data_IF_322925777304
#
_entry.id   IF_322925777304
#
_cell.length_a   1.000
_cell.length_b   1.000
_cell.length_c   1.000
_cell.angle_alpha   90.00
_cell.angle_beta   90.00
_cell.angle_gamma   90.00
#
_symmetry.space_group_name_H-M   'P 1'
#
loop_
_entity.id
_entity.type
_entity.pdbx_description
1 polymer ?
#
# COMPACT_ATOMS: atom_id res chain seq x y z
N UNK A 1 17.52 21.99 -5.51
CA UNK A 1 18.63 21.68 -4.26
C UNK A 1 18.21 22.61 -2.28
N UNK A 2 17.25 23.39 -2.27
CA UNK A 2 16.46 23.70 -1.72
C UNK A 2 15.70 22.88 -0.81
N UNK A 3 15.43 21.63 -0.98
CA UNK A 3 14.07 20.63 -0.39
C UNK A 3 15.04 19.65 0.50
N UNK A 4 16.33 19.73 0.68
CA UNK A 4 17.02 18.82 1.36
C UNK A 4 17.45 19.12 2.99
N UNK A 5 17.70 20.35 2.99
CA UNK A 5 17.92 21.37 4.04
C UNK A 5 17.29 21.56 5.31
N UNK A 6 15.84 21.76 4.61
CA UNK A 6 14.45 21.89 5.42
C UNK A 6 13.79 20.49 5.30
N UNK A 7 13.67 19.21 5.07
CA UNK A 7 13.61 17.84 5.28
C UNK A 7 14.66 17.11 6.72
N UNK A 8 15.93 18.03 6.56
CA UNK A 8 16.96 17.80 7.47
C UNK A 8 16.71 18.21 8.86
N UNK A 9 16.35 19.62 8.16
CA UNK A 9 16.12 20.67 9.29
C UNK A 9 15.05 20.02 10.28
N UNK A 10 13.93 19.24 9.60
CA UNK A 10 12.82 19.02 10.64
C UNK A 10 12.56 17.80 10.80
N UNK A 11 14.24 16.81 10.35
CA UNK A 11 14.77 15.98 11.20
C UNK A 11 15.11 15.78 12.71
N UNK A 12 16.00 17.16 12.54
CA UNK A 12 16.63 17.59 13.85
C UNK A 12 15.67 18.36 14.99
N UNK A 13 14.75 19.22 14.47
CA UNK A 13 13.83 19.57 15.33
C UNK A 13 12.90 18.87 16.45
N UNK A 14 12.22 17.30 15.36
CA UNK A 14 11.41 16.69 15.96
C UNK A 14 11.76 15.96 16.86
N UNK A 15 13.34 15.95 17.22
CA UNK A 15 14.25 15.71 18.80
C UNK A 15 13.39 16.06 20.33
N UNK A 16 12.79 17.46 20.01
CA UNK A 16 12.06 18.02 20.80
C UNK A 16 10.42 17.91 21.74
N UNK A 17 9.70 17.22 20.80
CA UNK A 17 8.42 16.58 21.31
C UNK A 17 8.28 15.38 22.04
N UNK A 18 8.35 15.51 23.48
CA UNK A 18 8.09 14.14 24.15
C UNK A 18 6.52 14.26 24.41
N UNK A 19 6.01 13.27 23.43
CA UNK A 19 4.53 13.03 23.26
C UNK A 19 4.28 11.46 24.03
N UNK A 20 3.23 11.40 24.45
CA UNK A 20 2.80 9.94 25.38
C UNK A 20 3.71 8.67 24.87
N UNK A 21 4.50 8.57 23.98
CA UNK A 21 4.82 7.14 23.91
C UNK A 21 6.41 7.20 23.61
N UNK A 22 7.51 7.89 24.49
CA UNK A 22 8.43 7.97 24.72
C UNK A 22 8.67 6.58 25.92
N UNK A 23 8.17 6.04 26.48
CA UNK A 23 8.27 5.04 27.84
C UNK A 23 7.85 3.86 27.23
N UNK A 24 7.35 3.77 26.38
CA UNK A 24 6.39 1.92 26.22
C UNK A 24 7.64 1.40 25.16
N UNK A 25 7.65 0.00 25.63
CA UNK A 25 8.93 -1.04 25.23
C UNK A 25 8.01 -0.94 23.46
N UNK A 26 8.96 -1.47 22.68
CA UNK A 26 8.37 -1.57 21.28
C UNK A 26 7.25 -2.84 21.15
N UNK A 27 7.55 -3.74 22.30
CA UNK A 27 6.60 -5.06 23.22
C UNK A 27 5.54 -4.95 22.69
N UNK A 28 5.12 -3.64 23.70
CA UNK A 28 3.73 -2.97 24.45
C UNK A 28 3.35 -2.41 23.28
N UNK A 29 3.48 -1.35 22.50
CA UNK A 29 3.29 -1.04 21.24
C UNK A 29 2.79 -2.14 20.61
N UNK A 30 3.79 -2.89 20.06
CA UNK A 30 3.07 -4.10 19.48
C UNK A 30 1.56 -4.86 19.57
N UNK A 31 1.79 -5.29 21.18
CA UNK A 31 0.85 -5.54 21.51
C UNK A 31 -0.78 -4.68 21.51
N UNK A 32 -1.06 -3.22 21.81
CA UNK A 32 -1.66 -2.11 21.33
C UNK A 32 -2.00 -2.49 19.58
N UNK A 33 -1.22 -2.40 18.45
CA UNK A 33 -1.31 -2.26 17.55
C UNK A 33 -1.93 -3.64 16.98
N UNK A 34 -1.95 -4.81 17.53
CA UNK A 34 -2.50 -6.38 17.58
C UNK A 34 -4.06 -6.15 17.55
N UNK A 35 -4.46 -5.31 18.22
CA UNK A 35 -6.08 -5.10 18.92
C UNK A 35 -6.38 -4.37 17.94
N UNK A 36 -6.11 -3.34 16.72
CA UNK A 36 -6.19 -2.65 15.99
C UNK A 36 -6.69 -3.45 14.57
N UNK A 37 -7.65 -2.78 13.83
CA UNK A 37 -7.98 -3.17 12.79
C UNK A 37 -7.84 -3.34 11.37
N UNK A 38 -7.92 -1.96 11.17
CA UNK A 38 -7.86 -0.98 10.21
C UNK A 38 -6.57 0.18 10.28
N UNK A 39 -6.41 0.43 8.99
CA UNK A 39 -5.19 1.71 8.77
C UNK A 39 -5.58 2.82 9.63
N UNK A 40 -7.16 3.49 9.19
CA UNK A 40 -7.67 4.71 10.26
C UNK A 40 -7.52 3.97 11.91
N UNK A 41 -7.92 2.99 12.10
CA UNK A 41 -7.43 2.70 13.77
C UNK A 41 -5.92 2.86 14.08
N UNK A 42 -4.82 2.20 12.79
CA UNK A 42 -3.50 2.50 13.25
C UNK A 42 -2.87 4.54 13.29
N UNK A 43 -3.52 4.87 11.87
CA UNK A 43 -3.12 6.54 12.23
C UNK A 43 -3.81 6.94 13.31
N UNK A 44 -4.60 6.99 13.95
CA UNK A 44 -6.11 7.62 15.02
C UNK A 44 -5.02 7.12 16.50
N UNK A 45 -4.59 5.29 16.34
CA UNK A 45 -3.47 5.72 18.07
C UNK A 45 -2.48 5.90 17.91
N UNK A 46 -2.00 6.85 16.67
CA UNK A 46 -0.95 7.53 16.60
C UNK A 46 -1.33 8.81 16.79
N UNK A 47 -2.78 9.04 17.16
CA UNK A 47 -2.88 10.60 17.52
C UNK A 47 -3.43 11.77 16.10
N UNK A 48 -3.49 10.75 15.05
CA UNK A 48 -3.55 11.86 13.64
C UNK A 48 -5.32 11.87 13.17
N UNK A 49 -5.54 12.86 12.84
CA UNK A 49 -6.73 12.48 11.87
C UNK A 49 -6.70 11.78 11.14
N UNK A 50 -8.12 11.28 10.62
CA UNK A 50 -8.27 9.96 9.35
C UNK A 50 -9.43 10.11 9.19
N UNK A 51 -9.74 10.94 7.95
CA UNK A 51 -11.06 10.82 6.67
C UNK A 51 -10.72 9.67 5.91
N UNK A 52 -11.97 8.78 5.69
CA UNK A 52 -11.98 7.90 4.52
C UNK A 52 -12.82 7.94 3.35
N UNK A 53 -12.05 8.00 2.37
CA UNK A 53 -12.87 8.37 0.90
C UNK A 53 -13.40 7.08 0.27
N UNK A 54 -13.98 7.41 -1.21
CA UNK A 54 -13.91 6.40 -1.96
C UNK A 54 -13.86 7.06 -3.50
N UNK A 55 -12.63 6.46 -4.28
CA UNK A 55 -12.42 6.87 -5.90
C UNK A 55 -13.48 5.61 -6.54
N UNK A 56 -14.28 6.34 -7.48
CA UNK A 56 -14.91 5.53 -8.18
C UNK A 56 -13.97 5.49 -9.51
N UNK A 57 -13.63 4.10 -10.16
CA UNK A 57 -12.86 4.11 -11.39
C UNK A 57 -13.86 4.14 -12.16
N UNK A 58 -13.41 4.66 -14.11
CA UNK A 58 -14.10 4.40 -15.00
C UNK A 58 -14.89 2.57 -15.39
N UNK A 59 -14.30 2.09 -14.50
CA UNK A 59 -14.84 0.52 -14.79
C UNK A 59 -15.42 0.06 -14.10
N UNK A 60 -15.77 0.90 -12.87
CA UNK A 60 -16.81 1.00 -11.53
C UNK A 60 -16.55 0.43 -10.33
N UNK A 61 -15.24 -0.18 -10.34
CA UNK A 61 -14.19 -0.77 -8.96
C UNK A 61 -14.35 0.78 -7.92
N UNK A 62 -14.57 0.53 -6.64
CA UNK A 62 -14.54 1.41 -5.76
C UNK A 62 -13.14 1.56 -5.25
N UNK A 63 -12.37 2.12 -4.89
CA UNK A 63 -10.55 2.26 -4.01
C UNK A 63 -11.08 3.21 -3.34
N UNK A 64 -10.94 2.58 -1.86
CA UNK A 64 -10.56 2.95 -0.76
C UNK A 64 -9.60 3.95 -0.51
N UNK A 65 -9.40 5.20 0.39
CA UNK A 65 -8.52 5.79 0.44
C UNK A 65 -8.75 6.18 2.02
N UNK A 66 -7.31 6.30 2.57
CA UNK A 66 -6.96 7.06 3.79
C UNK A 66 -6.60 8.28 3.78
N UNK A 67 -7.52 9.29 4.60
CA UNK A 67 -6.19 10.49 4.53
C UNK A 67 -6.27 11.27 5.65
N UNK A 68 -4.88 11.44 5.62
CA UNK A 68 -4.51 12.07 6.78
C UNK A 68 -4.15 13.95 6.56
N UNK A 69 -5.77 14.45 7.25
CA UNK A 69 -5.28 15.96 6.51
C UNK A 69 -4.47 16.72 7.15
N UNK A 70 -4.10 16.56 8.53
CA UNK A 70 -3.07 17.30 9.29
C UNK A 70 -2.36 16.61 10.03
N UNK A 71 -1.47 17.17 10.69
CA UNK A 71 -0.64 17.11 12.11
C UNK A 71 -1.32 16.78 12.97
N UNK A 72 -0.32 15.90 13.75
CA UNK A 72 -1.12 15.50 15.38
C UNK A 72 -1.57 16.43 16.09
N UNK A 73 -1.24 17.73 15.67
CA UNK A 73 -1.30 18.87 16.99
C UNK A 73 -2.15 20.14 16.09
N UNK A 74 -2.36 20.04 14.82
CA UNK A 74 -3.36 21.00 14.18
C UNK A 74 -4.36 20.74 14.61
N UNK A 75 -5.30 21.33 15.72
CA UNK A 75 -6.93 21.20 16.41
C UNK A 75 -7.56 22.60 15.66
N UNK A 76 -6.48 23.84 14.80
CA UNK A 76 -6.85 25.07 14.58
C UNK A 76 -7.59 24.88 13.33
N UNK A 77 -6.96 24.35 12.53
CA UNK A 77 -7.43 24.11 10.94
C UNK A 77 -9.01 23.66 10.77
N UNK A 78 -9.67 23.26 11.70
CA UNK A 78 -11.20 22.90 11.54
C UNK A 78 -12.29 24.67 11.75
N UNK A 79 -11.68 25.72 11.86
CA UNK A 79 -12.43 26.61 12.22
C UNK A 79 -12.29 27.87 10.89
N UNK A 80 -11.57 27.35 10.01
CA UNK A 80 -11.17 28.66 8.82
C UNK A 80 -11.77 27.93 7.61
N UNK A 81 -13.08 28.18 7.34
CA UNK A 81 -13.14 28.29 5.94
C UNK A 81 -12.12 28.20 4.65
N UNK A 82 -10.91 28.27 5.26
CA UNK A 82 -10.09 28.39 3.78
C UNK A 82 -9.74 26.86 3.64
N UNK A 83 -9.44 26.21 2.58
CA UNK A 83 -8.63 24.97 2.23
C UNK A 83 -7.53 25.24 3.16
N UNK A 84 -6.82 24.65 3.59
CA UNK A 84 -5.29 24.68 3.83
C UNK A 84 -4.70 24.29 2.51
N UNK A 85 -3.52 25.44 2.21
CA UNK A 85 -2.91 25.06 0.89
C UNK A 85 -1.79 24.61 1.37
N UNK A 86 -2.16 22.78 1.82
CA UNK A 86 -1.33 21.94 1.79
C UNK A 86 -1.09 21.23 0.83
N UNK A 87 0.56 21.01 0.49
CA UNK A 87 0.53 20.26 -0.78
C UNK A 87 0.43 18.75 -0.34
N UNK A 88 -0.63 17.88 -1.84
CA UNK A 88 -1.00 16.66 -1.62
C UNK A 88 -0.23 15.57 -2.07
N UNK A 89 0.25 14.32 -1.29
CA UNK A 89 0.73 13.28 -1.41
C UNK A 89 0.20 12.16 -1.66
N UNK A 90 -0.14 11.44 -2.65
CA UNK A 90 -0.72 9.78 -2.55
C UNK A 90 0.85 8.96 -2.13
N UNK A 91 0.40 8.10 -1.54
CA UNK A 91 1.61 6.70 -1.38
C UNK A 91 0.23 5.50 -1.67
N UNK A 92 1.20 4.93 -2.08
CA UNK A 92 0.70 3.73 -3.20
C UNK A 92 1.42 2.59 -2.83
N UNK A 93 0.87 1.43 -2.39
CA UNK A 93 1.24 0.47 -2.05
C UNK A 93 1.68 -1.20 -2.76
N UNK A 94 2.60 -1.95 -2.53
CA UNK A 94 2.95 -3.03 -3.32
C UNK A 94 2.42 -4.03 -4.02
N UNK A 95 2.64 -4.89 -4.44
CA UNK A 95 1.59 -6.36 -5.07
C UNK A 95 1.24 -7.01 -3.23
N UNK A 96 -0.29 -7.68 -3.52
CA UNK A 96 -0.49 -8.32 -2.43
C UNK A 96 -0.74 -7.56 -0.99
N UNK A 97 -0.55 -6.52 -0.93
CA UNK A 97 -0.64 -5.74 0.43
C UNK A 97 -1.18 -4.81 0.16
N UNK A 98 -1.90 -3.93 1.26
CA UNK A 98 -2.37 -2.74 1.62
C UNK A 98 -1.85 -1.43 2.21
N UNK A 99 -2.79 -0.50 2.30
CA UNK A 99 -2.44 1.25 2.69
C UNK A 99 -1.26 1.00 4.22
N UNK A 100 -1.66 -0.08 5.15
CA UNK A 100 -0.97 -0.51 5.92
C UNK A 100 0.37 -0.44 6.37
N UNK A 101 0.37 -0.47 5.20
CA UNK A 101 2.37 -0.80 5.00
C UNK A 101 3.05 0.73 5.72
N UNK A 102 2.40 1.80 5.26
CA UNK A 102 2.92 3.32 5.70
C UNK A 102 2.35 3.49 7.12
N UNK A 103 1.40 2.70 7.57
CA UNK A 103 1.27 3.45 8.98
C UNK A 103 1.54 1.97 10.05
N UNK A 104 1.75 1.16 10.13
CA UNK A 104 1.76 -0.35 10.63
C UNK A 104 3.11 -0.80 11.37
N UNK A 105 4.13 0.48 11.68
CA UNK A 105 5.62 -0.22 12.63
C UNK A 105 5.04 0.85 13.74
N UNK A 106 6.02 0.03 14.51
CA UNK A 106 5.73 0.49 16.33
C UNK A 106 6.33 1.76 16.53
N UNK A 107 6.88 2.14 15.37
CA UNK A 107 7.21 4.03 16.17
C UNK A 107 6.43 4.81 14.88
N UNK A 108 6.44 6.36 15.47
CA UNK A 108 5.47 7.22 14.64
C UNK A 108 6.47 7.65 13.51
N UNK A 109 7.62 7.60 13.63
CA UNK A 109 9.00 7.90 12.96
C UNK A 109 9.38 7.31 11.97
N UNK A 110 8.89 6.06 12.14
CA UNK A 110 9.51 5.00 10.99
C UNK A 110 8.07 4.49 10.05
N UNK A 111 7.19 5.38 10.40
CA UNK A 111 5.96 5.48 9.25
C UNK A 111 5.95 6.46 8.17
N UNK A 112 6.10 6.31 7.07
CA UNK A 112 6.08 7.18 5.78
C UNK A 112 4.94 8.01 5.71
N UNK A 113 3.66 7.57 6.24
CA UNK A 113 2.65 8.64 6.14
C UNK A 113 2.45 9.30 7.37
N UNK A 114 2.88 9.23 8.28
CA UNK A 114 2.85 10.09 9.59
C UNK A 114 3.94 11.09 9.35
N UNK A 115 4.97 10.49 8.77
CA UNK A 115 6.42 11.42 8.89
C UNK A 115 6.35 12.68 7.38
N UNK A 116 5.61 12.37 6.35
CA UNK A 116 4.85 13.41 6.20
C UNK A 116 3.82 14.15 6.50
N UNK A 117 2.80 13.71 6.98
CA UNK A 117 1.95 14.45 7.83
C UNK A 117 2.52 15.56 8.79
N UNK A 118 3.60 15.35 9.40
CA UNK A 118 4.51 16.47 9.99
C UNK A 118 4.93 16.97 9.68
N UNK A 119 5.34 17.20 8.63
CA UNK A 119 6.44 17.62 6.73
C UNK A 119 5.28 18.51 6.65
N UNK A 120 4.27 18.58 6.74
CA UNK A 120 3.01 19.30 6.41
C UNK A 120 2.41 19.04 5.27
N UNK A 121 2.39 17.86 4.57
CA UNK A 121 1.73 17.64 3.76
C UNK A 121 0.09 17.02 4.01
N UNK A 122 -0.58 17.43 2.73
CA UNK A 122 -1.79 16.43 3.03
C UNK A 122 -1.98 15.22 2.70
N UNK A 123 -1.63 13.57 3.38
CA UNK A 123 -1.53 12.91 3.17
C UNK A 123 -2.73 12.09 2.65
N UNK A 124 -2.51 10.96 1.50
CA UNK A 124 -3.66 10.11 0.83
C UNK A 124 -2.87 8.48 0.87
N UNK A 125 -3.41 7.70 1.35
CA UNK A 125 -2.74 6.33 1.51
C UNK A 125 -3.78 5.82 0.52
N UNK A 126 -3.55 5.33 -0.87
CA UNK A 126 -4.14 4.58 -2.34
C UNK A 126 -4.22 3.26 -1.71
N UNK A 127 -5.31 2.49 -2.20
CA UNK A 127 -5.31 1.00 -2.13
C UNK A 127 -6.13 0.79 -3.91
N UNK A 128 -5.08 -0.47 -4.23
CA UNK A 128 -5.33 -0.91 -5.67
C UNK A 128 -6.36 -1.73 -5.18
N UNK A 129 -7.71 -2.05 -6.34
CA UNK A 129 -8.69 -2.55 -6.75
C UNK A 129 -8.53 -4.43 -5.75
N UNK A 130 -9.60 -4.72 -5.23
CA UNK A 130 -9.31 -5.93 -4.67
C UNK A 130 -9.08 -6.17 -3.22
N UNK A 131 -8.30 -5.46 -3.10
CA UNK A 131 -7.70 -5.40 -1.49
C UNK A 131 -8.43 -5.26 -0.73
N UNK A 132 -8.23 -5.27 0.31
CA UNK A 132 -9.29 -5.17 2.20
C UNK A 132 -10.48 -3.90 1.98
N UNK A 133 -9.62 -2.54 1.62
CA UNK A 133 -10.56 -1.66 1.61
C UNK A 133 -11.18 -1.15 0.20
N UNK A 134 -10.82 -1.64 -0.87
CA UNK A 134 -11.22 -1.54 -2.36
C UNK A 134 -11.72 -2.98 -3.05
N UNK A 135 -13.16 -3.39 -2.08
CA UNK A 135 -13.45 -4.62 -2.60
C UNK A 135 -15.24 -4.27 -3.02
N UNK A 136 -15.34 -2.91 -2.80
CA UNK A 136 -16.85 -2.52 -3.24
C UNK A 136 -16.36 -2.74 -5.34
N UNK A 137 -17.45 -2.56 -5.54
CA UNK A 137 -17.89 -2.24 -7.34
C UNK A 137 -19.40 -1.97 -7.34
N UNK A 138 -19.80 -0.92 -8.60
CA UNK A 138 -20.74 -0.05 -8.60
C UNK A 138 -22.02 -1.15 -9.07
N UNK A 139 -21.58 -2.28 -9.93
CA UNK A 139 -22.42 -3.29 -10.57
C UNK A 139 -22.66 -4.37 -10.44
N UNK A 140 -21.08 -5.19 -10.06
CA UNK A 140 -21.20 -6.77 -9.66
C UNK A 140 -20.93 -6.89 -7.97
N UNK A 141 -21.69 -8.01 -7.79
CA UNK A 141 -22.14 -8.89 -6.70
C UNK A 141 -21.20 -9.85 -6.51
N UNK A 142 -19.97 -9.70 -5.78
CA UNK A 142 -19.00 -10.26 -5.17
C UNK A 142 -20.11 -11.54 -4.77
N UNK A 143 -21.02 -11.98 -4.37
CA UNK A 143 -21.50 -13.00 -3.68
C UNK A 143 -22.32 -13.82 -5.22
N UNK A 144 -22.51 -13.63 -5.95
CA UNK A 144 -22.72 -14.40 -7.19
C UNK A 144 -21.30 -14.79 -8.07
N UNK A 145 -21.27 -16.10 -7.95
CA UNK A 145 -19.85 -16.50 -8.99
C UNK A 145 -19.37 -16.03 -10.67
N UNK A 146 -20.74 -15.46 -11.19
CA UNK A 146 -20.47 -15.20 -12.30
C UNK A 146 -19.80 -13.31 -12.47
N UNK A 147 -19.72 -12.73 -11.10
CA UNK A 147 -20.25 -11.42 -11.21
C UNK A 147 -18.41 -11.56 -10.50
N UNK A 148 -18.17 -12.43 -9.19
CA UNK A 148 -16.88 -12.47 -8.70
C UNK A 148 -16.06 -13.52 -9.67
N UNK A 149 -16.35 -13.72 -10.65
CA UNK A 149 -14.97 -14.40 -11.61
C UNK A 149 -14.56 -12.89 -12.81
N UNK A 150 -15.31 -12.30 -12.65
CA UNK A 150 -15.43 -10.90 -13.73
C UNK A 150 -14.24 -9.89 -12.88
N UNK A 151 -15.49 -9.95 -11.71
CA UNK A 151 -14.33 -8.78 -10.42
C UNK A 151 -12.79 -9.03 -10.30
N UNK A 152 -12.64 -10.19 -10.59
CA UNK A 152 -10.78 -10.66 -10.14
C UNK A 152 -10.53 -10.75 -11.65
N UNK A 153 -10.68 -10.62 -12.74
CA UNK A 153 -10.25 -10.38 -13.95
C UNK A 153 -9.49 -9.55 -14.04
N UNK A 154 -8.45 -8.62 -13.30
CA UNK A 154 -8.10 -7.63 -13.96
C UNK A 154 -6.13 -8.02 -13.68
N UNK A 155 -5.44 -7.57 -14.30
CA UNK A 155 -3.69 -7.44 -14.53
C UNK A 155 -3.57 -5.86 -13.72
N UNK A 156 -1.93 -5.79 -13.89
CA UNK A 156 -1.82 -4.43 -13.75
C UNK A 156 -2.02 -3.64 -15.06
N UNK A 157 -2.63 -3.70 -16.37
CA UNK A 157 -3.04 -3.13 -17.18
C UNK A 157 -4.02 -2.73 -16.83
N UNK A 158 -5.20 -2.55 -16.13
CA UNK A 158 -6.01 -2.11 -15.56
C UNK A 158 -6.10 -1.40 -14.68
N UNK A 159 -5.33 -1.35 -13.41
CA UNK A 159 -4.27 -1.03 -12.79
C UNK A 159 -3.89 0.66 -12.93
N UNK A 160 -2.79 0.36 -14.00
CA UNK A 160 -2.42 1.68 -14.63
C UNK A 160 -3.65 2.34 -15.15
N UNK A 161 -4.67 1.51 -15.88
CA UNK A 161 -5.40 2.78 -16.80
C UNK A 161 -6.60 2.99 -15.87
N UNK A 162 -7.21 2.80 -15.06
CA UNK A 162 -8.35 3.30 -14.38
C UNK A 162 -7.90 3.36 -12.56
N UNK A 163 -6.74 2.62 -11.76
CA UNK A 163 -6.96 3.16 -10.53
C UNK A 163 -5.98 3.97 -9.83
N UNK A 164 -5.21 4.26 -10.51
CA UNK A 164 -4.38 5.92 -10.34
C UNK A 164 -4.86 6.90 -10.84
N UNK A 165 -5.50 7.10 -12.26
CA UNK A 165 -6.05 8.05 -12.68
C UNK A 165 -7.27 8.71 -11.54
N UNK A 166 -8.34 7.50 -11.16
CA UNK A 166 -9.50 7.57 -10.52
C UNK A 166 -8.91 8.18 -9.24
N UNK A 167 -7.40 7.56 -8.42
CA UNK A 167 -7.64 8.04 -6.79
C UNK A 167 -6.84 9.75 -7.04
N UNK A 168 -5.55 9.69 -8.35
CA UNK A 168 -5.51 11.35 -8.55
C UNK A 168 -6.61 12.24 -8.86
N UNK A 169 -7.59 11.92 -9.79
CA UNK A 169 -8.72 12.76 -10.08
C UNK A 169 -9.28 13.26 -8.91
N UNK A 170 -9.56 12.00 -8.35
CA UNK A 170 -10.49 12.29 -7.04
C UNK A 170 -9.73 13.36 -6.26
N UNK A 171 -8.68 12.89 -5.38
CA UNK A 171 -7.73 13.55 -4.31
C UNK A 171 -7.91 15.02 -5.51
N UNK A 172 -7.36 14.96 -6.22
CA UNK A 172 -7.46 16.94 -6.39
C UNK A 172 -8.86 17.76 -6.70
N UNK A 173 -9.83 16.51 -7.08
CA UNK A 173 -11.45 17.85 -6.78
C UNK A 173 -11.94 17.72 -5.62
N UNK A 174 -11.56 16.94 -4.57
CA UNK A 174 -11.48 17.00 -2.93
C UNK A 174 -10.17 18.72 -2.48
N UNK A 175 -9.33 18.17 -2.76
CA UNK A 175 -8.58 19.04 -2.64
C UNK A 175 -8.12 20.59 -3.12
N UNK A 176 -8.69 20.83 -4.38
CA UNK A 176 -8.83 22.05 -5.17
C UNK A 176 -7.61 22.22 -5.71
N UNK A 177 -6.66 21.45 -5.47
CA UNK A 177 -5.36 21.28 -6.26
C UNK A 177 -5.17 20.75 -8.21
N UNK A 178 -4.21 21.32 -8.29
CA UNK A 178 -4.02 21.12 -10.09
C UNK A 178 -3.19 19.90 -10.53
N UNK A 179 -2.42 19.51 -9.01
CA UNK A 179 -1.28 18.32 -9.28
C UNK A 179 -1.31 18.11 -8.11
N UNK A 180 -0.76 16.56 -7.64
CA UNK A 180 -0.26 16.36 -6.36
C UNK A 180 1.28 15.15 -6.46
N UNK A 181 1.55 15.24 -5.36
CA UNK A 181 3.21 14.18 -5.95
C UNK A 181 2.46 13.03 -5.26
N UNK A 182 3.27 11.86 -5.99
CA UNK A 182 3.03 10.52 -6.33
C UNK A 182 4.18 9.86 -5.15
N UNK A 183 3.80 8.90 -4.81
CA UNK A 183 5.16 8.33 -4.09
C UNK A 183 4.61 6.54 -3.97
N UNK A 184 4.80 6.26 -4.90
CA UNK A 184 4.93 4.49 -5.53
C UNK A 184 5.75 2.93 -4.60
N UNK A 185 5.02 2.72 -4.07
CA UNK A 185 6.36 1.17 -3.53
C UNK A 185 5.80 -0.16 -4.02
N UNK A 186 7.06 -0.24 -4.41
CA UNK A 186 7.13 -1.94 -6.05
C UNK A 186 5.84 -1.90 -6.51
N UNK A 187 5.27 -2.37 -6.93
CA UNK A 187 4.41 -2.36 -8.06
C UNK A 187 3.74 -0.78 -7.87
N UNK A 188 3.22 -0.57 -6.94
CA UNK A 188 2.59 1.01 -6.77
C UNK A 188 3.32 2.02 -7.43
N UNK A 189 4.94 1.45 -7.79
CA UNK A 189 5.44 2.62 -8.49
C UNK A 189 5.80 1.83 -10.14
N UNK A 190 5.52 0.67 -9.97
CA UNK A 190 5.45 -0.22 -11.89
C UNK A 190 4.21 0.61 -12.16
N UNK A 191 3.15 0.43 -11.45
CA UNK A 191 1.67 0.97 -11.98
C UNK A 191 1.61 2.31 -12.58
N UNK A 192 2.24 3.16 -11.68
CA UNK A 192 2.42 4.32 -11.97
C UNK A 192 3.39 4.95 -13.46
N UNK A 193 4.41 4.19 -13.45
CA UNK A 193 4.96 4.33 -14.55
C UNK A 193 4.32 3.82 -15.71
N UNK A 194 3.39 2.73 -16.14
CA UNK A 194 2.32 1.94 -16.72
C UNK A 194 1.53 3.22 -17.17
N UNK A 195 1.12 3.91 -16.04
CA UNK A 195 0.04 4.79 -16.42
C UNK A 195 0.40 5.68 -16.91
N UNK A 196 1.51 6.66 -16.26
CA UNK A 196 2.08 7.39 -17.03
C UNK A 196 2.59 7.32 -18.74
N UNK A 197 2.57 6.11 -18.77
CA UNK A 197 3.11 5.89 -20.32
C UNK A 197 1.96 6.16 -20.98
N UNK A 198 0.96 5.87 -20.36
CA UNK A 198 -0.09 5.93 -21.59
C UNK A 198 -1.36 6.73 -21.35
N UNK A 199 -1.38 7.79 -20.36
CA UNK A 199 -2.50 8.75 -20.21
C UNK A 199 -0.89 9.86 -19.51
N UNK A 200 -1.23 10.69 -21.14
CA UNK A 200 -0.80 12.15 -21.17
C UNK A 200 -1.27 12.74 -20.14
N UNK A 201 -2.37 12.95 -20.11
CA UNK A 201 -3.08 14.25 -18.73
C UNK A 201 -2.77 13.82 -17.58
N UNK A 202 -2.62 12.52 -17.15
CA UNK A 202 -2.48 12.49 -16.11
C UNK A 202 -0.46 12.38 -15.69
N UNK A 203 0.43 13.11 -16.65
CA UNK A 203 1.21 13.29 -16.60
C UNK A 203 1.21 14.91 -16.05
N UNK A 204 0.31 15.38 -16.49
CA UNK A 204 -0.21 17.08 -16.47
C UNK A 204 -0.49 17.04 -14.72
N UNK A 205 -0.80 16.03 -14.32
CA UNK A 205 -1.81 16.39 -12.88
C UNK A 205 -0.69 15.79 -12.01
N UNK A 206 0.66 14.81 -12.21
CA UNK A 206 1.69 14.36 -11.12
C UNK A 206 2.86 15.77 -10.99
N UNK A 207 2.96 16.28 -9.89
CA UNK A 207 3.64 17.25 -10.12
C UNK A 207 5.37 16.14 -9.79
N UNK A 208 5.37 15.17 -8.89
CA UNK A 208 6.75 14.57 -8.24
C UNK A 208 6.05 13.13 -8.24
N UNK A 209 6.87 12.32 -8.96
CA UNK A 209 6.38 10.71 -8.89
C UNK A 209 7.88 10.56 -7.91
N UNK A 210 7.80 9.35 -7.22
CA UNK A 210 8.59 8.70 -6.40
C UNK A 210 8.41 7.54 -6.17
N UNK A 211 9.67 6.92 -6.91
CA UNK A 211 9.55 5.64 -6.80
C UNK A 211 10.26 4.87 -5.83
N UNK A 212 9.73 4.30 -4.76
CA UNK A 212 10.34 3.24 -3.76
C UNK A 212 10.42 2.19 -3.69
N UNK A 213 11.73 1.48 -4.91
CA UNK A 213 12.52 -0.21 -5.02
C UNK A 213 11.25 -0.78 -5.54
N UNK A 214 11.36 0.49 -7.37
CA UNK A 214 10.07 -0.05 -7.77
C UNK A 214 10.21 -1.33 -8.95
N UNK A 215 9.09 -2.07 -8.86
CA UNK A 215 9.42 -3.47 -9.73
C UNK A 215 8.73 -3.21 -11.09
N UNK A 216 9.83 -2.95 -11.61
CA UNK A 216 8.98 -2.64 -12.99
C UNK A 216 10.06 -4.27 -13.51
N UNK A 217 10.59 -4.88 -13.18
CA UNK A 217 10.95 -6.36 -13.71
C UNK A 217 11.15 -7.06 -12.16
N UNK A 218 10.46 -7.81 -12.05
CA UNK A 218 10.34 -8.84 -10.81
C UNK A 218 11.58 -9.69 -10.51
N UNK A 219 11.92 -9.46 -9.38
CA UNK A 219 12.96 -10.60 -9.54
C UNK A 219 12.53 -12.10 -9.50
N UNK A 220 13.61 -12.93 -9.99
CA UNK A 220 13.45 -14.23 -10.28
C UNK A 220 13.18 -14.86 -8.98
N UNK A 221 12.18 -15.91 -8.55
CA UNK A 221 11.85 -16.48 -7.76
C UNK A 221 13.40 -17.41 -7.28
N UNK A 222 13.67 -17.24 -6.49
CA UNK A 222 14.76 -18.58 -5.93
C UNK A 222 14.97 -19.58 -6.00
N UNK A 223 13.69 -20.23 -5.37
CA UNK A 223 13.84 -21.59 -5.04
C UNK A 223 13.73 -22.03 -6.47
N UNK A 224 14.37 -23.33 -6.05
CA UNK A 224 14.90 -24.10 -7.64
C UNK A 224 13.51 -24.89 -7.50
N UNK A 225 12.66 -25.76 -6.45
CA UNK A 225 12.03 -26.38 -6.56
C UNK A 225 10.58 -25.45 -7.28
N UNK A 226 10.15 -24.46 -6.99
CA UNK A 226 9.10 -23.57 -7.32
C UNK A 226 9.10 -23.12 -8.68
N UNK A 227 11.20 -22.33 -8.89
CA UNK A 227 11.71 -22.27 -10.55
C UNK A 227 10.70 -23.85 -11.05
N UNK A 228 11.52 -24.73 -11.27
CA UNK A 228 11.06 -25.84 -11.78
C UNK A 228 9.75 -26.02 -12.04
N UNK A 229 8.78 -26.00 -10.86
CA UNK A 229 7.40 -25.94 -11.37
C UNK A 229 7.03 -25.13 -11.95
N UNK A 230 7.13 -23.69 -12.07
CA UNK A 230 6.88 -23.04 -12.85
C UNK A 230 7.47 -22.87 -14.16
N UNK A 231 8.80 -23.26 -14.37
CA UNK A 231 8.94 -23.86 -15.55
C UNK A 231 8.24 -25.17 -16.99
N UNK A 232 7.90 -25.79 -15.88
CA UNK A 232 7.44 -26.79 -16.39
C UNK A 232 5.76 -26.72 -16.87
N UNK A 233 5.59 -25.67 -16.01
CA UNK A 233 3.66 -25.87 -16.60
C UNK A 233 3.79 -24.33 -16.90
N UNK A 234 4.63 -24.07 -17.12
CA UNK A 234 3.97 -22.49 -17.42
C UNK A 234 3.52 -21.04 -16.41
N UNK A 235 4.34 -20.00 -16.85
CA UNK A 235 3.52 -18.91 -15.68
C UNK A 235 2.10 -18.57 -16.10
N UNK A 236 0.90 -19.46 -16.95
CA UNK A 236 -0.14 -19.47 -16.90
C UNK A 236 -0.80 -20.49 -16.10
N UNK A 237 -0.13 -21.57 -15.37
CA UNK A 237 -0.29 -22.89 -14.71
C UNK A 237 -1.26 -22.00 -13.77
N UNK A 238 -0.80 -21.15 -12.56
CA UNK A 238 -1.38 -20.42 -11.69
C UNK A 238 -2.68 -20.06 -12.02
N UNK A 239 -2.97 -19.35 -12.74
CA UNK A 239 -4.34 -18.45 -13.50
C UNK A 239 -5.18 -20.11 -14.30
N UNK A 240 -4.71 -20.78 -14.79
CA UNK A 240 -5.40 -22.13 -15.34
C UNK A 240 -6.02 -23.04 -14.35
N UNK A 241 -5.53 -23.55 -13.00
CA UNK A 241 -5.45 -23.94 -11.66
C UNK A 241 -6.42 -23.09 -11.33
N UNK A 242 -6.63 -21.68 -11.25
CA UNK A 242 -7.14 -20.92 -10.39
C UNK A 242 -8.04 -20.34 -10.56
N UNK A 243 -8.11 -19.78 -11.74
CA UNK A 243 -8.48 -18.60 -12.57
C UNK A 243 -8.81 -17.54 -12.04
N UNK A 244 -10.12 -17.20 -12.54
CA UNK A 244 -10.21 -15.29 -11.99
C UNK A 244 -10.40 -15.40 -10.56
N UNK A 245 -9.83 -15.86 -9.51
CA UNK A 245 -10.34 -15.09 -8.12
C UNK A 245 -8.96 -14.13 -7.20
N UNK A 246 -9.57 -14.25 -6.31
CA UNK A 246 -8.45 -13.89 -5.00
C UNK A 246 -7.46 -14.40 -5.08
N UNK A 247 -6.66 -14.02 -4.79
CA UNK A 247 -4.70 -14.93 -4.47
C UNK A 247 -4.46 -14.39 -3.10
N UNK A 248 -4.53 -15.50 -2.01
CA UNK A 248 -4.55 -15.68 -0.81
C UNK A 248 -5.65 -15.15 -0.09
N UNK A 249 -6.77 -15.43 -0.34
CA UNK A 249 -7.68 -15.42 0.58
C UNK A 249 -7.34 -16.19 1.61
N UNK A 250 -6.75 -17.69 1.65
CA UNK A 250 -6.16 -17.75 2.97
C UNK A 250 -5.39 -17.36 4.06
N UNK A 251 -4.64 -16.45 3.06
CA UNK A 251 -3.33 -15.35 4.42
C UNK A 251 -4.00 -14.78 5.51
N UNK A 252 -4.77 -14.07 4.68
CA UNK A 252 -6.01 -13.63 6.04
C UNK A 252 -6.74 -14.40 7.04
N UNK A 253 -7.12 -15.60 6.64
CA UNK A 253 -7.84 -17.07 7.32
C UNK A 253 -6.80 -16.65 8.28
N UNK A 254 -5.49 -17.15 8.00
CA UNK A 254 -4.28 -17.85 9.05
C UNK A 254 -4.03 -16.62 9.81
N UNK A 255 -3.74 -15.70 9.41
CA UNK A 255 -3.82 -14.27 10.43
C UNK A 255 -4.55 -14.19 11.56
N UNK A 256 -5.83 -14.56 10.89
CA UNK A 256 -6.89 -14.61 12.19
C UNK A 256 -6.92 -15.50 12.84
N UNK A 257 -6.11 -16.72 12.66
CA UNK A 257 -5.96 -18.04 13.74
C UNK A 257 -4.80 -18.24 14.36
N UNK A 258 -3.49 -17.57 13.60
CA UNK A 258 -2.60 -17.68 14.44
C UNK A 258 -1.71 -16.79 15.15
N UNK A 259 -1.02 -16.65 16.07
CA UNK A 259 -0.65 -15.63 17.00
C UNK A 259 0.44 -14.93 16.02
N UNK A 260 0.53 -13.34 16.08
CA UNK A 260 0.81 -12.82 14.94
C UNK A 260 2.75 -12.84 14.65
N UNK A 261 2.94 -13.48 16.06
CA UNK A 261 4.81 -13.65 16.08
C UNK A 261 4.68 -15.19 15.16
N UNK A 262 3.92 -16.57 15.16
CA UNK A 262 4.34 -17.48 14.46
C UNK A 262 3.96 -17.23 12.73
N UNK A 263 2.65 -16.36 12.70
CA UNK A 263 2.36 -15.79 11.16
C UNK A 263 3.71 -15.14 10.72
N UNK A 264 4.12 -14.07 11.07
CA UNK A 264 5.59 -13.59 10.75
C UNK A 264 6.57 -14.45 10.11
N UNK A 265 6.74 -15.24 11.59
CA UNK A 265 7.71 -16.36 11.31
C UNK A 265 7.69 -17.44 10.13
N UNK A 266 6.29 -17.89 9.60
CA UNK A 266 6.00 -18.27 8.17
C UNK A 266 5.92 -17.52 7.17
N UNK A 267 5.61 -15.93 7.24
CA UNK A 267 6.04 -14.80 6.06
C UNK A 267 7.17 -15.19 6.05
N UNK A 268 8.26 -14.65 6.70
CA UNK A 268 9.28 -14.47 7.07
C UNK A 268 10.03 -15.92 6.15
N UNK A 269 9.89 -16.91 6.88
CA UNK A 269 10.52 -18.26 6.27
C UNK A 269 10.12 -18.36 4.20
N UNK A 270 8.91 -17.94 4.24
CA UNK A 270 8.31 -17.87 3.10
C UNK A 270 9.51 -16.83 1.84
N UNK A 271 9.33 -15.43 2.58
CA UNK A 271 9.85 -14.49 1.61
C UNK A 271 11.60 -14.96 1.51
N UNK A 272 12.17 -15.45 2.41
CA UNK A 272 13.62 -15.80 2.36
C UNK A 272 14.01 -17.34 1.72
N UNK A 273 12.65 -18.28 1.49
CA UNK A 273 12.30 -19.20 0.45
C UNK A 273 12.66 -18.88 -0.72
N UNK A 274 11.27 -18.36 -1.19
CA UNK A 274 10.91 -17.41 -2.47
C UNK A 274 11.87 -16.85 -3.28
N UNK A 275 12.42 -15.94 -2.24
CA UNK A 275 12.85 -14.54 -3.09
C UNK A 275 14.30 -13.97 -2.09
N UNK A 276 14.85 -15.21 -1.55
CA UNK A 276 15.86 -15.03 -0.75
C UNK A 276 16.09 -13.69 -0.20
N UNK A 277 15.18 -13.15 0.28
CA UNK A 277 15.11 -11.71 1.25
C UNK A 277 15.83 -11.87 2.42
N UNK A 278 16.80 -10.94 2.36
CA UNK A 278 17.59 -10.95 4.38
C UNK A 278 16.71 -10.14 4.81
N UNK A 279 15.69 -10.94 5.53
CA UNK A 279 14.60 -10.13 6.08
C UNK A 279 14.80 -9.73 7.50
N UNK A 280 16.01 -10.09 8.64
CA UNK A 280 16.59 -9.64 9.22
C UNK A 280 17.12 -8.15 9.27
N UNK A 281 17.60 -8.25 8.15
CA UNK A 281 17.57 -6.74 7.72
C UNK A 281 16.81 -5.26 7.78
N UNK A 282 15.43 -6.01 8.02
CA UNK A 282 14.18 -4.76 8.19
C UNK A 282 14.21 -4.51 9.58
N UNK A 283 15.45 -4.95 10.05
CA UNK A 283 15.55 -4.93 12.10
C UNK A 283 14.70 -5.71 12.93
N UNK A 284 14.52 -5.35 14.71
CA UNK A 284 13.84 -5.86 15.17
C UNK A 284 12.87 -6.37 14.78
N UNK A 285 12.61 -7.72 15.57
CA UNK A 285 12.10 -9.14 15.36
C UNK A 285 10.29 -8.44 15.22
N UNK A 286 10.43 -7.70 16.60
CA UNK A 286 9.00 -6.86 17.05
C UNK A 286 8.65 -6.05 15.44
N UNK A 287 9.69 -5.24 15.09
CA UNK A 287 8.98 -4.40 14.02
C UNK A 287 8.37 -5.09 12.84
N UNK A 288 9.30 -6.44 12.90
CA UNK A 288 8.89 -7.36 11.79
C UNK A 288 7.42 -8.41 12.01
N UNK A 289 7.18 -8.54 13.48
CA UNK A 289 5.99 -8.98 13.43
C UNK A 289 4.61 -8.16 13.44
N UNK A 290 4.80 -6.86 13.92
CA UNK A 290 4.11 -5.76 13.28
C UNK A 290 3.84 -5.66 11.69
N UNK A 291 5.00 -5.38 11.05
CA UNK A 291 4.86 -5.25 9.32
C UNK A 291 3.98 -6.54 8.70
N UNK A 292 4.68 -7.37 9.35
CA UNK A 292 3.77 -9.09 8.40
C UNK A 292 2.28 -9.51 8.82
N UNK A 293 1.95 -9.31 10.38
CA UNK A 293 0.79 -9.17 10.91
C UNK A 293 -0.23 -8.62 9.92
N UNK A 294 0.05 -7.62 9.21
CA UNK A 294 -0.90 -6.42 8.56
C UNK A 294 -1.26 -6.35 7.25
N UNK A 295 0.25 -6.23 6.77
CA UNK A 295 0.48 -5.63 5.06
C UNK A 295 -0.28 -5.88 4.05
N UNK A 296 -0.35 -7.82 4.81
CA UNK A 296 -1.24 -8.62 3.31
C UNK A 296 -2.82 -8.58 3.35
N UNK A 297 -2.86 -8.44 2.05
CA UNK A 297 -4.34 -8.57 1.36
C UNK A 297 -4.37 -8.92 0.11
N UNK A 298 -5.48 -8.99 -0.26
CA UNK A 298 -6.49 -9.32 -1.23
C UNK A 298 -5.62 -9.16 -2.70
N UNK A 299 -5.31 -9.60 -3.75
CA UNK A 299 -5.18 -8.83 -5.00
C UNK A 299 -5.82 -10.17 -6.03
N UNK A 300 -5.50 -10.14 -7.29
CA UNK A 300 -6.26 -11.11 -8.56
C UNK A 300 -5.41 -12.07 -8.52
N UNK A 301 -5.32 -13.24 -8.92
CA UNK A 301 -4.49 -14.40 -9.70
C UNK A 301 -3.96 -14.13 -10.97
N UNK A 302 -4.54 -13.68 -11.46
CA UNK A 302 -4.20 -12.92 -12.79
C UNK A 302 -2.97 -11.97 -12.97
N UNK A 303 -2.58 -10.87 -11.96
CA UNK A 303 -2.23 -9.89 -11.43
C UNK A 303 -0.67 -10.44 -11.23
N UNK A 304 -1.25 -11.64 -10.62
CA UNK A 304 0.12 -12.29 -9.67
C UNK A 304 0.81 -12.87 -11.50
N UNK A 305 0.32 -14.10 -11.54
CA UNK A 305 0.27 -14.67 -13.04
C UNK A 305 0.98 -13.60 -13.94
N UNK A 306 0.70 -12.89 -14.49
CA UNK A 306 1.09 -11.84 -15.29
C UNK A 306 2.41 -11.31 -14.79
N UNK A 307 2.82 -10.69 -13.60
CA UNK A 307 3.94 -9.98 -13.14
C UNK A 307 4.75 -11.28 -12.89
N UNK A 308 4.77 -12.89 -12.43
CA UNK A 308 5.66 -13.88 -12.42
C UNK A 308 5.89 -14.31 -14.02
N UNK A 309 4.91 -14.06 -15.36
CA UNK A 309 5.23 -14.41 -16.67
C UNK A 309 6.39 -13.08 -16.57
N UNK A 310 6.54 -12.20 -16.90
CA UNK A 310 7.53 -10.60 -16.98
C UNK A 310 8.60 -11.23 -16.53
N UNK A 311 9.14 -11.80 -15.50
CA UNK A 311 10.04 -12.57 -14.71
C UNK A 311 10.62 -13.81 -15.47
N UNK A 312 9.78 -14.36 -16.29
CA UNK A 312 10.74 -15.42 -17.45
C UNK A 312 11.12 -15.10 -18.43
N UNK A 313 10.54 -14.11 -19.35
CA UNK A 313 10.86 -13.55 -20.53
C UNK A 313 11.95 -13.14 -20.73
N UNK A 314 12.76 -12.72 -19.64
CA UNK A 314 14.21 -12.31 -19.62
C UNK A 314 14.74 -12.79 -19.29
N UNK A 315 14.49 -14.16 -18.54
CA UNK A 315 16.17 -15.26 -17.99
C UNK A 315 15.99 -16.25 -18.73
#
# INVERSE_FOLDING_TARGET
MQLNSQLLASYTECQGTNGIYQNKDEVDVLKDLAKLRSAKDLIQYWGYPCEEHVAITADGYMLGLQRIPNRRRDSVCHTTSMPCNRASVILWHGLAISSDVFVCNVTPKLNLALVLADAGYDVWLGNTRGNRYSRGHQTLDLSKRSDSLTYWDFSIDELASFDITAAVDYVLSVTGHQQVSYIGFSQGAAQAFAALAVNNELNGKIRIFVALAPALKPQPIQSKAVMGIVRTLGPSFLFNILGNKAFLPIANHFHALLPSSVYAFIVQTALQSLFGWKCDRFGPYTRRVALYSRIFSDTSVKLVAVSAAITNVNA
#
